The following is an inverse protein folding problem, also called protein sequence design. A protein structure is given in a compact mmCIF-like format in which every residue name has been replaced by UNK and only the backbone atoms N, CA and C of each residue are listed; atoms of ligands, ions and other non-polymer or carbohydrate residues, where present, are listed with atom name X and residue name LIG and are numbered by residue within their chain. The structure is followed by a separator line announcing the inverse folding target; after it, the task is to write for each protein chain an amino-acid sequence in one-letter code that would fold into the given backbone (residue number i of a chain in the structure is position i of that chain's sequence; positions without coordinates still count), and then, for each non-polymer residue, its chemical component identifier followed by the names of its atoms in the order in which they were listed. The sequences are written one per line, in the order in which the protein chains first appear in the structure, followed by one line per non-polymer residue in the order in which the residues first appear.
data_IF_802146439130
#
_entry.id   IF_802146439130
#
_cell.length_a   1.000
_cell.length_b   1.000
_cell.length_c   1.000
_cell.angle_alpha   90.00
_cell.angle_beta   90.00
_cell.angle_gamma   90.00
#
_symmetry.space_group_name_H-M   'P 1'
#
loop_
_entity.id
_entity.type
_entity.pdbx_description
1 polymer ?
#
# COMPACT_ATOMS: atom_id res chain seq x y z
N UNK A 1 23.93 69.00 -15.06
CA UNK A 1 25.35 68.93 -15.32
C UNK A 1 25.66 67.61 -14.37
N UNK A 2 25.83 66.48 -15.57
CA UNK A 2 26.82 66.43 -15.75
C UNK A 2 27.08 65.37 -17.12
N UNK A 3 26.81 65.77 -18.50
CA UNK A 3 26.61 65.35 -19.35
C UNK A 3 27.48 64.69 -20.42
N UNK A 4 27.62 63.04 -20.66
CA UNK A 4 27.82 62.09 -21.17
C UNK A 4 27.62 61.23 -22.51
N UNK A 5 28.23 61.16 -23.64
CA UNK A 5 27.67 61.14 -25.01
C UNK A 5 27.31 59.62 -25.76
N UNK A 6 26.91 59.41 -26.79
CA UNK A 6 26.63 58.13 -26.70
C UNK A 6 27.55 57.80 -27.83
N UNK A 7 28.07 56.51 -27.69
CA UNK A 7 29.17 55.48 -28.28
C UNK A 7 27.89 54.80 -29.98
N UNK A 8 28.66 55.06 -30.99
CA UNK A 8 28.32 54.55 -31.68
C UNK A 8 28.75 53.11 -32.25
N UNK A 9 28.14 51.84 -32.11
CA UNK A 9 28.79 50.81 -32.32
C UNK A 9 27.99 50.10 -33.72
N UNK A 10 28.61 49.41 -34.69
CA UNK A 10 27.92 48.79 -35.71
C UNK A 10 26.99 47.88 -36.07
N UNK A 11 25.73 48.21 -36.26
CA UNK A 11 24.92 47.51 -36.85
C UNK A 11 25.08 45.37 -37.41
N UNK A 12 24.34 45.06 -36.74
CA UNK A 12 24.89 43.82 -36.81
C UNK A 12 23.80 43.26 -38.30
N UNK A 13 24.17 42.49 -39.17
CA UNK A 13 24.60 42.26 -40.48
C UNK A 13 22.91 41.24 -40.33
N UNK A 14 22.00 41.38 -40.80
CA UNK A 14 21.07 40.68 -40.48
C UNK A 14 21.69 39.18 -41.29
N UNK A 15 21.11 38.40 -40.77
CA UNK A 15 21.52 37.03 -41.62
C UNK A 15 20.36 36.67 -42.22
N UNK A 16 20.71 36.34 -43.10
CA UNK A 16 19.67 35.70 -44.60
C UNK A 16 18.87 34.39 -44.24
N UNK A 17 17.50 34.89 -44.38
CA UNK A 17 16.71 33.85 -44.20
C UNK A 17 17.03 32.58 -45.11
N UNK A 18 17.16 31.35 -44.32
CA UNK A 18 17.44 30.18 -44.98
C UNK A 18 16.11 30.01 -45.53
N UNK A 19 16.03 30.06 -47.17
CA UNK A 19 14.68 29.31 -47.19
C UNK A 19 14.26 27.38 -46.96
N UNK A 20 13.68 27.45 -45.90
CA UNK A 20 13.50 25.90 -45.23
C UNK A 20 12.65 25.34 -46.08
N UNK A 21 12.93 24.41 -46.92
CA UNK A 21 11.93 23.52 -47.53
C UNK A 21 10.67 22.95 -46.77
N UNK A 22 9.91 22.90 -47.68
CA UNK A 22 8.30 22.18 -47.02
C UNK A 22 8.27 21.52 -46.45
N UNK A 23 8.54 20.42 -45.57
CA UNK A 23 8.53 19.48 -45.17
C UNK A 23 7.21 19.16 -44.54
N UNK A 24 6.38 18.24 -45.52
CA UNK A 24 5.07 17.51 -45.31
C UNK A 24 4.86 17.73 -43.27
N UNK A 25 3.75 18.68 -43.47
CA UNK A 25 3.01 18.78 -41.96
C UNK A 25 2.36 17.49 -41.38
N UNK A 26 2.48 16.78 -42.14
CA UNK A 26 1.48 15.58 -42.04
C UNK A 26 2.30 14.66 -40.59
N UNK A 27 3.98 15.01 -40.48
CA UNK A 27 4.44 13.78 -39.62
C UNK A 27 4.58 14.67 -38.05
N UNK A 28 4.91 16.19 -38.36
CA UNK A 28 4.47 16.83 -37.09
C UNK A 28 3.55 16.53 -36.06
N UNK A 29 2.59 16.59 -36.51
CA UNK A 29 0.86 16.18 -35.49
C UNK A 29 1.30 14.80 -34.82
N UNK A 30 1.92 14.11 -35.74
CA UNK A 30 1.55 12.46 -34.81
C UNK A 30 2.44 12.55 -33.83
N UNK A 31 3.99 13.43 -34.06
CA UNK A 31 5.22 13.31 -33.00
C UNK A 31 4.45 14.27 -32.19
N UNK A 32 3.53 15.50 -32.44
CA UNK A 32 2.82 15.62 -31.21
C UNK A 32 1.61 15.35 -30.34
N UNK A 33 1.51 14.71 -31.32
CA UNK A 33 0.16 13.77 -30.64
C UNK A 33 0.53 12.18 -29.76
N UNK A 34 2.04 11.67 -29.69
CA UNK A 34 2.16 10.88 -28.96
C UNK A 34 2.85 11.35 -27.84
N UNK A 35 3.93 12.27 -28.26
CA UNK A 35 4.20 13.27 -26.90
C UNK A 35 3.30 13.97 -25.58
N UNK A 36 1.88 14.24 -26.43
CA UNK A 36 0.97 14.29 -25.64
C UNK A 36 0.30 13.16 -24.86
N UNK A 37 0.32 12.07 -25.55
CA UNK A 37 0.05 11.10 -24.88
C UNK A 37 0.99 10.44 -23.80
N UNK A 38 2.40 10.46 -23.86
CA UNK A 38 3.37 10.42 -23.44
C UNK A 38 3.17 10.69 -21.91
N UNK A 39 2.97 12.46 -22.09
CA UNK A 39 2.81 13.58 -21.41
C UNK A 39 1.78 13.14 -19.93
N UNK A 40 0.75 12.86 -20.84
CA UNK A 40 -0.41 12.54 -20.10
C UNK A 40 -0.48 10.98 -18.91
N UNK A 41 0.36 10.10 -19.55
CA UNK A 41 0.66 8.91 -18.50
C UNK A 41 1.48 9.20 -17.99
N UNK A 42 2.46 9.86 -18.40
CA UNK A 42 3.56 10.35 -17.22
C UNK A 42 3.07 11.09 -15.67
N UNK A 43 2.37 12.02 -16.46
CA UNK A 43 1.13 12.70 -15.29
C UNK A 43 0.20 12.00 -14.09
N UNK A 44 -0.52 10.86 -14.76
CA UNK A 44 -1.54 9.89 -14.42
C UNK A 44 -0.50 8.75 -13.71
N UNK A 45 0.22 8.74 -13.68
CA UNK A 45 1.70 7.69 -13.42
C UNK A 45 2.43 8.46 -11.72
N UNK A 46 2.56 9.49 -11.76
CA UNK A 46 2.78 10.80 -10.79
C UNK A 46 1.65 10.73 -10.20
N UNK A 47 0.63 10.74 -10.34
CA UNK A 47 -0.61 11.18 -9.72
C UNK A 47 -0.72 9.78 -8.64
N UNK A 48 -0.66 8.49 -9.01
CA UNK A 48 -0.96 7.23 -8.60
C UNK A 48 0.29 7.17 -7.49
N UNK A 49 1.64 7.42 -7.98
CA UNK A 49 2.47 7.57 -7.10
C UNK A 49 2.24 8.20 -5.69
N UNK A 50 1.82 9.76 -6.04
CA UNK A 50 1.15 11.09 -4.96
C UNK A 50 0.36 9.46 -3.97
N UNK A 51 -0.89 9.45 -4.85
CA UNK A 51 -2.31 8.66 -4.04
C UNK A 51 -1.01 7.41 -3.25
N UNK A 52 -0.61 6.48 -3.70
CA UNK A 52 0.03 5.43 -2.75
C UNK A 52 0.92 5.94 -1.92
N UNK A 53 1.70 6.86 -2.01
CA UNK A 53 2.73 7.58 -0.48
C UNK A 53 1.36 7.91 0.63
N UNK A 54 0.42 8.36 0.35
CA UNK A 54 -0.87 9.08 0.90
C UNK A 54 -0.94 7.82 1.41
N UNK A 55 -1.57 6.69 0.64
CA UNK A 55 -2.12 5.41 1.27
C UNK A 55 -1.30 5.02 2.75
N UNK A 56 0.29 4.59 2.14
CA UNK A 56 1.23 4.44 2.97
C UNK A 56 0.82 5.31 4.54
N UNK A 57 0.97 6.76 4.35
CA UNK A 57 0.96 7.31 5.52
C UNK A 57 0.26 7.04 6.32
N UNK A 58 -1.04 7.14 6.05
CA UNK A 58 -2.73 7.27 6.39
C UNK A 58 -2.34 5.74 7.09
N UNK A 59 -1.96 4.57 6.53
CA UNK A 59 -1.90 3.15 6.74
C UNK A 59 -0.59 3.40 7.85
N UNK A 60 0.22 3.70 8.35
CA UNK A 60 1.88 4.04 9.27
C UNK A 60 0.56 4.90 10.45
N UNK A 61 0.28 5.64 10.00
CA UNK A 61 -0.75 6.67 11.18
C UNK A 61 -1.61 5.66 11.97
N UNK A 62 -3.07 4.74 11.36
CA UNK A 62 -3.64 4.18 12.01
C UNK A 62 -3.08 3.44 12.52
N UNK A 63 -2.18 2.15 12.25
CA UNK A 63 -0.78 1.33 12.51
C UNK A 63 -0.70 2.07 14.08
N UNK A 64 0.14 3.20 13.88
CA UNK A 64 0.53 3.91 15.39
C UNK A 64 -0.59 4.33 16.11
N UNK A 65 -1.43 4.40 15.67
CA UNK A 65 -3.19 4.99 16.86
C UNK A 65 -3.00 3.92 17.34
N UNK A 66 -3.56 2.70 16.77
CA UNK A 66 -3.77 1.64 16.87
C UNK A 66 -3.09 0.60 18.14
N UNK A 67 -2.09 0.95 18.13
CA UNK A 67 -0.33 0.47 18.99
C UNK A 67 -0.84 1.19 20.39
N UNK A 68 -0.69 2.86 19.77
CA UNK A 68 -0.85 3.31 21.26
C UNK A 68 -1.93 2.78 22.10
N UNK A 69 -3.35 2.53 21.32
CA UNK A 69 -4.95 2.30 21.89
C UNK A 69 -4.57 0.95 23.01
N UNK A 70 -3.77 0.11 22.13
CA UNK A 70 -3.63 -1.25 22.73
C UNK A 70 -2.74 -1.41 24.08
N UNK A 71 -2.08 0.02 23.83
CA UNK A 71 -0.95 -0.31 25.24
C UNK A 71 -2.09 0.59 26.37
N UNK A 72 -2.61 1.41 26.01
CA UNK A 72 -3.04 2.08 26.88
C UNK A 72 -4.04 0.99 28.10
N UNK A 73 -5.20 0.27 26.86
CA UNK A 73 -5.79 -0.54 27.34
C UNK A 73 -5.03 -1.57 27.98
N UNK A 74 -3.77 -2.11 27.75
CA UNK A 74 -2.96 -2.67 28.39
C UNK A 74 -2.73 -2.54 29.79
N UNK A 75 -2.22 -0.82 29.87
CA UNK A 75 -2.08 -0.31 31.39
C UNK A 75 -3.23 -0.33 32.17
N UNK A 76 -4.48 0.10 31.49
CA UNK A 76 -5.91 0.31 32.07
C UNK A 76 -5.97 -1.50 32.85
N UNK A 77 -6.07 -2.35 31.94
CA UNK A 77 -6.00 -4.03 32.40
C UNK A 77 -5.41 -4.26 33.47
N UNK A 78 -3.84 -3.77 33.42
CA UNK A 78 -3.04 -4.16 34.39
C UNK A 78 -3.60 -3.19 36.20
N UNK A 79 -3.70 -2.10 35.83
CA UNK A 79 -4.45 -1.64 36.93
C UNK A 79 -5.84 -1.92 38.06
N UNK A 80 -6.23 -2.36 36.87
CA UNK A 80 -7.53 -3.08 37.62
C UNK A 80 -7.59 -4.53 38.10
N UNK A 81 -6.72 -4.82 37.78
CA UNK A 81 -6.80 -5.98 38.11
C UNK A 81 -5.50 -6.12 39.36
N UNK A 82 -5.02 -5.49 39.38
CA UNK A 82 -4.34 -4.89 40.73
C UNK A 82 -4.92 -4.38 41.64
N UNK A 83 -5.89 -3.55 41.25
CA UNK A 83 -6.90 -2.77 42.43
C UNK A 83 -7.87 -4.15 42.72
N UNK A 84 -8.42 -4.99 41.78
CA UNK A 84 -9.28 -6.53 42.30
C UNK A 84 -8.68 -6.85 43.27
N UNK A 85 -7.56 -6.97 43.30
CA UNK A 85 -6.91 -8.20 44.01
C UNK A 85 -6.22 -7.44 45.74
N UNK A 86 -6.32 -6.29 45.59
CA UNK A 86 -6.18 -5.23 46.72
C UNK A 86 -7.49 -5.10 47.49
N UNK A 87 -8.32 -5.05 46.44
CA UNK A 87 -10.03 -5.27 47.13
C UNK A 87 -10.61 -6.41 47.31
N UNK A 88 -9.90 -7.64 47.30
CA UNK A 88 -10.18 -8.94 47.53
C UNK A 88 -9.31 -9.35 49.09
N UNK A 89 -8.32 -9.14 48.97
CA UNK A 89 -7.56 -8.64 50.68
C UNK A 89 -8.45 -7.75 51.09
N UNK A 90 -9.04 -7.04 51.22
CA UNK A 90 -9.32 -6.04 52.55
C UNK A 90 -11.18 -6.94 52.72
N UNK A 91 -11.31 -7.27 51.92
CA UNK A 91 -12.72 -7.98 52.15
C UNK A 91 -12.11 -10.01 52.70
N UNK A 92 -11.16 -10.00 52.59
CA UNK A 92 -10.69 -11.13 53.33
C UNK A 92 -10.33 -10.81 54.74
N UNK A 93 -9.60 -9.43 54.78
CA UNK A 93 -9.28 -9.27 56.18
C UNK A 93 -10.54 -8.87 57.18
N UNK A 94 -11.54 -7.48 56.40
CA UNK A 94 -12.72 -7.22 56.88
C UNK A 94 -13.51 -8.77 57.46
N UNK A 95 -13.39 -9.11 56.48
CA UNK A 95 -14.33 -11.00 56.88
C UNK A 95 -13.79 -11.51 58.30
N UNK A 96 -12.78 -11.42 58.59
CA UNK A 96 -11.80 -12.22 60.08
C UNK A 96 -11.69 -11.48 61.01
N UNK A 97 -11.88 -9.84 60.79
CA UNK A 97 -12.24 -9.28 61.88
C UNK A 97 -13.59 -8.93 62.27
N UNK A 98 -14.45 -9.58 61.28
CA UNK A 98 -15.83 -9.72 61.44
C UNK A 98 -16.13 -10.67 62.75
N UNK A 99 -15.32 -12.20 62.37
CA UNK A 99 -16.03 -13.51 62.84
C UNK A 99 -15.09 -13.06 64.33
N UNK A 100 -13.67 -12.33 64.21
CA UNK A 100 -13.00 -12.01 65.70
C UNK A 100 -14.22 -11.40 66.82
N UNK A 101 -15.07 -10.10 66.23
CA UNK A 101 -16.17 -9.25 66.65
C UNK A 101 -17.21 -10.30 67.40
N UNK A 102 -17.29 -10.79 66.40
CA UNK A 102 -18.77 -12.00 66.63
C UNK A 102 -18.58 -13.30 67.98
N UNK A 103 -17.02 -13.66 67.79
CA UNK A 103 -16.73 -14.32 68.86
C UNK A 103 -16.59 -13.74 70.25
N UNK A 104 -15.84 -12.15 70.13
CA UNK A 104 -15.64 -11.68 71.41
C UNK A 104 -17.02 -11.05 72.17
N UNK A 105 -18.01 -10.99 71.59
CA UNK A 105 -19.42 -10.97 71.65
C UNK A 105 -20.16 -11.95 71.87
N UNK A 106 -19.74 -12.93 71.56
CA UNK A 106 -20.89 -14.42 72.11
C UNK A 106 -19.73 -14.77 73.40
N UNK A 107 -18.64 -14.28 73.81
CA UNK A 107 -17.89 -14.44 75.23
C UNK A 107 -18.24 -13.79 75.87
N UNK A 108 -18.88 -12.34 75.86
CA UNK A 108 -19.66 -11.46 76.68
C UNK A 108 -20.66 -11.50 76.64
N UNK A 109 -21.63 -12.12 75.92
CA UNK A 109 -22.84 -12.82 76.41
C UNK A 109 -23.06 -14.05 77.10
N UNK A 110 -21.76 -15.13 76.87
CA UNK A 110 -21.59 -16.04 78.58
C UNK A 110 -21.47 -15.49 79.40
N UNK A 111 -20.42 -14.90 79.83
CA UNK A 111 -20.29 -14.30 80.98
C UNK A 111 -21.56 -13.29 81.73
N UNK A 112 -21.81 -12.57 81.15
CA UNK A 112 -22.92 -11.85 81.30
C UNK A 112 -24.02 -12.84 81.86
N UNK A 113 -24.39 -13.84 81.22
CA UNK A 113 -25.27 -14.92 81.71
C UNK A 113 -24.68 -15.63 83.04
N UNK A 114 -23.89 -15.90 83.20
CA UNK A 114 -23.53 -16.74 83.98
C UNK A 114 -23.11 -15.29 85.62
N UNK A 115 -23.09 -14.21 85.25
CA UNK A 115 -23.34 -13.31 86.38
C UNK A 115 -24.28 -13.03 86.82
N UNK A 116 -25.40 -13.72 85.71
CA UNK A 116 -27.02 -12.98 85.84
C UNK A 116 -27.56 -14.24 87.20
N UNK A 117 -26.89 -15.64 86.39
CA UNK A 117 -27.20 -16.48 87.45
C UNK A 117 -26.79 -16.42 88.96
N UNK A 118 -25.61 -16.38 89.18
CA UNK A 118 -25.01 -15.87 90.22
C UNK A 118 -26.03 -14.83 91.34
N UNK A 119 -26.46 -13.56 90.47
CA UNK A 119 -26.57 -12.63 91.42
C UNK A 119 -28.75 -13.02 91.59
N UNK A 120 -28.99 -13.57 91.12
CA UNK A 120 -30.23 -14.73 90.99
C UNK A 120 -30.19 -15.70 92.32
N UNK A 121 -29.28 -16.44 92.23
CA UNK A 121 -29.05 -17.15 93.59
C UNK A 121 -28.88 -16.60 94.49
N UNK A 122 -27.65 -15.27 94.27
CA UNK A 122 -27.58 -14.29 96.10
C UNK A 122 -29.04 -13.58 96.24
N UNK A 123 -29.79 -13.27 95.51
CA UNK A 123 -30.99 -12.87 96.25
C UNK A 123 -31.86 -13.63 96.68
N UNK A 124 -31.78 -15.13 95.89
CA UNK A 124 -32.55 -16.41 96.36
C UNK A 124 -32.25 -16.48 98.14
N UNK A 125 -30.89 -16.45 98.53
CA UNK A 125 -30.22 -16.76 100.08
C UNK A 125 -30.31 -15.58 100.81
N UNK A 126 -30.10 -14.34 100.00
CA UNK A 126 -30.34 -13.29 101.12
C UNK A 126 -32.57 -13.14 101.45
N UNK A 127 -33.44 -13.55 100.63
CA UNK A 127 -34.44 -13.82 101.15
C UNK A 127 -35.10 -14.19 102.38
N UNK A 128 -33.90 -15.52 102.33
CA UNK A 128 -33.97 -16.11 103.74
C UNK A 128 -33.23 -15.87 105.09
N UNK A 129 -32.96 -14.88 104.70
CA UNK A 129 -32.14 -14.05 105.94
C UNK A 129 -32.42 -12.88 106.16
N UNK A 130 -33.28 -12.65 107.14
CA UNK A 130 -33.84 -11.27 107.87
C UNK A 130 -32.66 -10.37 108.59
N UNK A 131 -31.94 -9.69 107.79
CA UNK A 131 -30.88 -9.21 108.49
C UNK A 131 -30.46 -7.32 107.55
N UNK A 132 -31.36 -6.68 108.59
CA UNK A 132 -31.32 -5.05 107.74
C UNK A 132 -29.36 -4.43 106.93
N UNK A 133 -29.15 -5.45 107.46
CA UNK A 133 -27.67 -5.09 106.99
C UNK A 133 -26.98 -5.33 105.65
N UNK A 134 -27.82 -7.01 105.40
CA UNK A 134 -27.50 -7.27 103.87
C UNK A 134 -28.48 -6.47 102.90
N UNK A 135 -29.69 -5.76 103.59
CA UNK A 135 -30.07 -5.06 102.65
C UNK A 135 -29.83 -4.15 102.03
N UNK A 136 -28.28 -3.32 102.79
CA UNK A 136 -27.95 -2.22 102.59
C UNK A 136 -26.63 -2.53 101.48
N UNK A 137 -26.26 -3.68 101.29
CA UNK A 137 -25.36 -3.87 100.49
C UNK A 137 -25.71 -4.57 98.77
N UNK A 138 -26.78 -5.05 99.27
CA UNK A 138 -28.04 -5.59 98.57
C UNK A 138 -28.62 -4.21 97.26
N UNK A 139 -29.04 -3.37 98.17
CA UNK A 139 -29.31 -1.88 97.60
C UNK A 139 -28.09 -0.97 96.88
N UNK A 140 -27.08 -0.84 97.12
CA UNK A 140 -25.85 -0.63 97.05
C UNK A 140 -25.72 -1.39 95.60
N UNK A 141 -25.52 -2.46 95.52
CA UNK A 141 -25.48 -3.18 94.34
C UNK A 141 -26.60 -3.43 93.36
N UNK A 142 -27.31 -3.41 93.64
CA UNK A 142 -28.73 -2.62 92.85
C UNK A 142 -28.23 -1.18 91.82
N UNK A 143 -28.02 -0.70 92.75
CA UNK A 143 -27.57 0.98 92.05
C UNK A 143 -26.62 0.65 91.14
N UNK A 144 -25.70 0.40 91.70
CA UNK A 144 -24.23 -0.27 90.72
C UNK A 144 -24.79 -1.49 89.46
N UNK A 145 -25.47 -1.99 89.84
CA UNK A 145 -26.22 -2.68 88.81
C UNK A 145 -27.08 -2.19 87.73
N UNK A 146 -27.73 -0.93 88.47
CA UNK A 146 -28.58 0.02 87.48
C UNK A 146 -27.73 0.88 86.91
N UNK A 147 -26.54 1.48 87.13
CA UNK A 147 -25.69 2.03 86.55
C UNK A 147 -25.11 1.51 85.09
N UNK A 148 -24.33 -0.14 85.49
CA UNK A 148 -24.29 -0.84 84.03
C UNK A 148 -25.24 -0.99 83.55
N UNK A 149 -26.24 -0.68 83.66
CA UNK A 149 -27.58 -1.33 82.80
C UNK A 149 -27.28 0.03 82.37
N UNK A 150 -27.54 1.20 82.36
CA UNK A 150 -27.63 2.42 82.04
C UNK A 150 -26.41 2.36 81.06
N UNK A 151 -25.36 2.23 81.50
CA UNK A 151 -24.37 2.66 80.34
C UNK A 151 -24.25 1.85 79.24
N UNK A 152 -24.58 0.25 79.67
CA UNK A 152 -24.89 -0.94 78.69
C UNK A 152 -25.72 -0.34 77.81
N UNK A 153 -27.38 0.37 78.21
CA UNK A 153 -28.38 0.71 77.19
C UNK A 153 -27.55 1.95 76.41
N UNK A 154 -26.70 3.04 76.89
CA UNK A 154 -25.44 3.99 76.23
C UNK A 154 -25.05 3.29 74.96
N UNK A 155 -24.53 2.26 75.09
CA UNK A 155 -23.39 1.54 74.62
C UNK A 155 -24.28 0.59 73.59
N UNK A 156 -25.09 0.21 73.90
CA UNK A 156 -26.28 -0.28 72.71
C UNK A 156 -27.03 0.46 71.75
N UNK A 157 -27.32 2.09 72.12
CA UNK A 157 -27.94 2.81 71.43
C UNK A 157 -26.39 3.39 70.16
N UNK A 158 -25.13 3.80 70.82
CA UNK A 158 -23.97 3.86 69.74
C UNK A 158 -23.77 2.72 68.94
N UNK A 159 -23.74 1.70 69.38
CA UNK A 159 -23.70 0.16 68.54
C UNK A 159 -24.90 0.30 67.66
N UNK A 160 -25.91 0.72 67.62
CA UNK A 160 -27.19 0.96 66.74
C UNK A 160 -27.19 1.70 65.85
N UNK A 161 -26.77 3.15 66.13
CA UNK A 161 -26.54 4.38 65.23
C UNK A 161 -25.05 4.22 64.44
N UNK A 162 -24.25 3.21 64.58
CA UNK A 162 -23.23 3.03 63.90
C UNK A 162 -23.25 1.71 63.14
N UNK A 163 -24.34 1.37 63.26
CA UNK A 163 -24.78 -0.17 62.55
C UNK A 163 -25.81 0.61 61.71
N UNK A 164 -26.48 1.49 61.97
CA UNK A 164 -27.66 2.50 60.95
C UNK A 164 -26.59 2.89 59.78
N UNK A 165 -25.22 3.50 60.00
CA UNK A 165 -24.64 4.43 59.55
C UNK A 165 -23.72 3.46 58.31
N UNK A 166 -23.07 2.06 58.96
CA UNK A 166 -22.64 1.28 58.34
C UNK A 166 -23.66 0.54 57.33
N UNK A 167 -25.08 0.79 57.66
CA UNK A 167 -26.01 -0.04 56.60
C UNK A 167 -26.27 1.12 55.01
N UNK A 168 -26.73 2.34 55.58
CA UNK A 168 -26.42 3.65 55.12
C UNK A 168 -25.32 3.33 53.63
N UNK A 169 -23.71 3.00 54.30
CA UNK A 169 -22.91 3.32 53.83
C UNK A 169 -23.32 1.81 52.45
N UNK A 170 -23.29 0.49 53.08
CA UNK A 170 -23.33 -0.69 52.79
C UNK A 170 -24.40 -0.26 51.03
N UNK A 171 -25.82 0.05 51.65
CA UNK A 171 -26.59 0.84 50.20
C UNK A 171 -26.06 1.66 49.49
N UNK A 172 -25.12 2.57 49.99
CA UNK A 172 -24.19 3.26 49.01
C UNK A 172 -22.99 2.38 48.18
N UNK A 173 -22.32 1.38 48.36
CA UNK A 173 -22.15 0.96 47.80
C UNK A 173 -22.77 0.03 46.79
N UNK A 174 -23.61 -0.53 47.31
CA UNK A 174 -24.66 -1.80 46.66
C UNK A 174 -25.36 -0.54 45.46
N UNK A 175 -25.85 0.71 45.52
CA UNK A 175 -26.26 1.23 44.09
C UNK A 175 -24.87 1.53 43.64
N UNK A 176 -23.84 1.80 43.83
CA UNK A 176 -22.41 2.03 42.83
C UNK A 176 -22.14 0.57 42.35
N UNK A 177 -22.47 -0.61 42.68
CA UNK A 177 -21.86 -1.87 42.11
C UNK A 177 -23.31 -1.81 40.81
N UNK A 178 -24.65 -1.49 41.33
CA UNK A 178 -25.62 -2.01 39.86
C UNK A 178 -24.76 -0.76 38.83
N UNK A 179 -25.12 0.57 39.27
CA UNK A 179 -24.33 1.52 38.35
C UNK A 179 -23.22 0.79 37.67
N UNK A 180 -22.27 0.66 38.26
CA UNK A 180 -21.28 -0.39 37.37
C UNK A 180 -21.49 -1.29 36.45
N UNK A 181 -22.43 -1.74 37.07
CA UNK A 181 -23.12 -3.08 36.43
C UNK A 181 -23.44 -2.83 35.19
N UNK A 182 -24.59 -1.51 35.07
CA UNK A 182 -25.19 -0.89 34.05
C UNK A 182 -23.86 -0.93 32.88
N UNK A 183 -22.72 0.16 33.21
CA UNK A 183 -22.03 0.55 32.70
C UNK A 183 -21.14 -0.43 31.70
N UNK A 184 -20.88 -1.56 32.48
CA UNK A 184 -20.14 -2.56 32.06
C UNK A 184 -20.89 -3.65 30.59
N UNK A 185 -22.19 -3.22 31.20
CA UNK A 185 -22.85 -3.92 30.57
C UNK A 185 -23.35 -3.13 28.80
N UNK A 186 -23.62 -1.93 29.11
CA UNK A 186 -23.40 -1.11 27.87
C UNK A 186 -21.96 -0.65 27.19
N UNK A 187 -21.49 -1.20 27.78
CA UNK A 187 -19.69 -1.19 27.18
C UNK A 187 -19.91 -2.07 26.40
N UNK A 188 -20.34 -3.67 26.95
CA UNK A 188 -20.03 -4.84 26.14
C UNK A 188 -20.84 -4.22 24.77
N UNK A 189 -22.34 -3.85 25.32
CA UNK A 189 -23.30 -3.77 23.75
C UNK A 189 -22.27 -3.18 22.82
N UNK A 190 -21.50 -2.23 23.03
CA UNK A 190 -20.48 -1.27 22.05
C UNK A 190 -19.52 -1.72 21.70
N UNK A 191 -19.05 -2.93 22.30
CA UNK A 191 -17.85 -3.70 22.18
C UNK A 191 -18.37 -4.84 20.35
N UNK A 192 -19.76 -5.14 20.99
CA UNK A 192 -20.28 -6.17 19.72
C UNK A 192 -20.74 -5.17 18.40
N UNK A 193 -21.25 -3.93 18.74
CA UNK A 193 -21.82 -3.40 17.50
C UNK A 193 -20.07 -2.81 16.66
N UNK A 194 -19.10 -2.90 17.49
CA UNK A 194 -18.08 -1.88 17.09
C UNK A 194 -17.59 -3.63 16.42
N UNK A 195 -17.78 -5.25 16.56
CA UNK A 195 -17.15 -6.72 16.01
C UNK A 195 -18.01 -6.16 15.07
N UNK A 196 -18.93 -6.01 14.65
CA UNK A 196 -19.77 -6.47 13.65
C UNK A 196 -19.56 -5.58 12.77
N UNK A 197 -18.76 -4.09 12.52
CA UNK A 197 -18.62 -3.15 11.96
C UNK A 197 -17.38 -3.50 11.16
N UNK A 198 -16.74 -4.04 12.25
CA UNK A 198 -15.10 -4.96 11.98
C UNK A 198 -15.09 -6.03 10.94
N UNK A 199 -16.50 -6.47 11.32
CA UNK A 199 -16.51 -7.82 10.09
C UNK A 199 -17.09 -7.64 8.77
N UNK A 200 -18.12 -6.27 8.81
CA UNK A 200 -18.41 -5.79 7.62
C UNK A 200 -17.64 -4.98 6.60
N UNK A 201 -16.89 -4.72 7.67
CA UNK A 201 -15.64 -3.60 6.98
C UNK A 201 -14.11 -4.74 6.18
N UNK A 202 -13.85 -5.85 6.65
CA UNK A 202 -12.88 -7.12 6.10
C UNK A 202 -13.51 -7.30 5.00
N UNK A 203 -14.86 -7.77 5.06
CA UNK A 203 -15.83 -8.67 3.70
C UNK A 203 -15.61 -7.30 2.75
N UNK A 204 -15.89 -6.28 2.97
CA UNK A 204 -15.61 -4.81 1.72
C UNK A 204 -14.06 -5.16 1.25
N UNK A 205 -13.21 -5.41 2.16
CA UNK A 205 -11.89 -5.46 1.99
C UNK A 205 -11.64 -6.62 1.01
N UNK A 206 -12.25 -7.77 1.67
CA UNK A 206 -11.99 -9.02 0.66
C UNK A 206 -12.85 -9.30 -0.64
N UNK A 207 -13.93 -8.44 -0.83
CA UNK A 207 -14.15 -8.04 -2.09
C UNK A 207 -13.31 -7.14 -3.28
N UNK A 208 -12.85 -6.34 -2.46
CA UNK A 208 -12.01 -4.83 -3.23
C UNK A 208 -10.48 -6.19 -3.67
N UNK A 209 -9.79 -6.76 -2.55
CA UNK A 209 -8.82 -8.13 -3.17
C UNK A 209 -9.71 -8.78 -4.49
N UNK A 210 -10.46 -9.53 -4.38
CA UNK A 210 -10.85 -10.29 -5.22
C UNK A 210 -10.82 -9.51 -6.71
N UNK A 211 -11.24 -7.80 -6.77
CA UNK A 211 -11.73 -6.86 -8.35
C UNK A 211 -10.10 -7.01 -8.57
N UNK A 212 -9.26 -6.55 -7.41
CA UNK A 212 -7.74 -6.03 -7.56
C UNK A 212 -7.24 -7.29 -9.00
N UNK A 213 -7.03 -8.82 -8.05
CA UNK A 213 -6.75 -9.57 -8.98
C UNK A 213 -7.32 -10.58 -10.40
N UNK A 214 -8.42 -9.77 -10.68
CA UNK A 214 -9.35 -9.94 -11.79
C UNK A 214 -8.48 -8.87 -12.38
N UNK A 215 -8.85 -7.56 -12.70
CA UNK A 215 -7.89 -6.32 -13.06
C UNK A 215 -6.36 -6.36 -13.55
N UNK A 216 -6.03 -7.84 -12.56
CA UNK A 216 -4.37 -7.89 -13.18
C UNK A 216 -4.03 -9.50 -13.37
N UNK A 217 -5.65 -9.90 -13.70
CA UNK A 217 -5.23 -10.74 -14.77
C UNK A 217 -5.71 -10.29 -16.11
N UNK A 218 -6.57 -9.42 -16.47
CA UNK A 218 -6.87 -8.81 -17.67
C UNK A 218 -5.68 -7.79 -17.90
N UNK A 219 -4.78 -7.15 -17.47
CA UNK A 219 -3.82 -6.58 -17.36
C UNK A 219 -2.29 -7.58 -17.96
N UNK A 220 -2.30 -8.55 -17.34
CA UNK A 220 -1.34 -9.71 -17.96
C UNK A 220 -1.73 -9.60 -19.52
N UNK A 221 -3.23 -10.52 -19.89
CA UNK A 221 -3.70 -10.86 -20.87
C UNK A 221 -3.42 -9.39 -22.17
N UNK A 222 -3.54 -8.28 -21.52
CA UNK A 222 -3.36 -7.16 -22.62
C UNK A 222 -1.31 -6.77 -22.66
N UNK A 223 -0.96 -7.24 -22.21
CA UNK A 223 0.85 -7.36 -22.20
C UNK A 223 0.88 -8.11 -23.37
N UNK A 224 0.41 -9.51 -22.85
CA UNK A 224 0.61 -10.59 -23.52
C UNK A 224 0.48 -10.43 -25.10
N UNK A 225 -1.28 -9.62 -25.67
CA UNK A 225 -1.55 -9.43 -26.80
C UNK A 225 -0.23 -8.61 -27.66
N UNK A 226 -0.19 -7.37 -26.76
CA UNK A 226 0.57 -6.41 -26.87
C UNK A 226 2.29 -7.37 -27.19
N UNK A 227 2.88 -7.58 -26.94
CA UNK A 227 4.34 -8.59 -26.70
C UNK A 227 3.66 -9.50 -28.44
N UNK A 228 2.74 -9.69 -28.53
CA UNK A 228 2.21 -10.49 -30.12
C UNK A 228 1.93 -9.59 -31.17
N UNK A 229 1.41 -8.35 -31.10
CA UNK A 229 1.26 -7.38 -31.67
C UNK A 229 2.74 -6.76 -32.42
N UNK A 230 3.57 -6.49 -31.25
CA UNK A 230 4.61 -6.21 -31.49
C UNK A 230 5.66 -7.13 -32.32
N UNK A 231 5.99 -8.52 -31.89
CA UNK A 231 6.34 -8.99 -32.77
C UNK A 231 6.28 -9.32 -34.21
N UNK A 232 4.50 -9.28 -34.49
CA UNK A 232 4.05 -9.11 -35.69
C UNK A 232 4.49 -8.01 -36.30
N UNK A 233 3.94 -7.02 -36.05
CA UNK A 233 4.68 -5.30 -36.59
C UNK A 233 5.99 -4.56 -36.95
N UNK A 234 6.77 -5.48 -35.84
CA UNK A 234 8.48 -5.18 -35.95
C UNK A 234 9.23 -6.73 -35.73
N UNK A 235 8.87 -7.83 -36.70
CA UNK A 235 9.86 -8.65 -36.88
C UNK A 235 10.86 -8.29 -36.42
N UNK A 236 12.11 -8.97 -35.53
CA UNK A 236 13.50 -8.88 -35.39
C UNK A 236 14.04 -10.60 -35.44
N UNK A 237 13.20 -11.83 -36.02
CA UNK A 237 13.62 -12.77 -36.62
C UNK A 237 13.46 -13.16 -38.02
N UNK A 238 14.24 -13.44 -38.65
CA UNK A 238 13.79 -14.24 -40.04
C UNK A 238 12.95 -14.99 -40.43
N UNK A 239 12.30 -14.86 -40.98
CA UNK A 239 11.21 -16.44 -41.54
C UNK A 239 12.25 -17.31 -41.93
N UNK A 240 11.69 -18.78 -42.50
CA UNK A 240 11.85 -19.62 -43.19
C UNK A 240 13.03 -19.22 -44.43
N UNK A 241 12.10 -18.10 -44.99
CA UNK A 241 12.92 -17.47 -46.50
C UNK A 241 14.15 -17.24 -46.10
N UNK A 242 14.96 -16.67 -44.48
CA UNK A 242 15.73 -16.36 -43.84
C UNK A 242 15.63 -14.48 -44.09
N UNK A 243 14.54 -13.87 -44.29
CA UNK A 243 14.15 -12.19 -44.31
C UNK A 243 13.35 -12.08 -43.57
N UNK A 244 12.90 -10.71 -43.31
CA UNK A 244 11.93 -10.20 -42.24
C UNK A 244 11.98 -8.96 -42.94
N UNK A 245 10.35 -8.21 -42.61
CA UNK A 245 10.66 -6.99 -43.36
C UNK A 245 10.07 -5.67 -42.15
N UNK A 246 10.51 -4.68 -42.26
CA UNK A 246 9.85 -3.69 -41.06
C UNK A 246 9.70 -2.40 -41.93
N UNK A 247 8.56 -1.26 -41.28
CA UNK A 247 8.27 -0.16 -41.79
C UNK A 247 9.26 0.72 -41.35
N UNK A 248 9.93 0.62 -40.44
CA UNK A 248 10.81 1.96 -39.79
C UNK A 248 12.36 0.92 -39.87
N UNK A 249 13.26 1.36 -40.00
CA UNK A 249 14.93 1.03 -40.16
C UNK A 249 15.32 0.13 -38.25
N UNK A 250 15.50 -0.45 -38.29
CA UNK A 250 16.46 -0.58 -37.68
C UNK A 250 17.77 0.06 -36.52
N UNK A 251 18.13 0.15 -35.45
CA UNK A 251 18.62 0.73 -35.09
C UNK A 251 20.41 0.08 -34.95
N UNK A 252 19.98 -1.07 -35.03
CA UNK A 252 21.42 -2.07 -35.17
C UNK A 252 20.46 -3.08 -36.26
N UNK A 253 21.55 -3.13 -37.56
CA UNK A 253 21.32 -4.28 -37.89
C UNK A 253 21.77 -6.20 -37.50
N UNK A 254 21.11 -6.79 -37.39
CA UNK A 254 21.90 -8.29 -36.82
C UNK A 254 22.96 -8.65 -37.92
N UNK A 255 23.87 -9.09 -36.84
CA UNK A 255 24.92 -10.20 -37.46
C UNK A 255 24.54 -10.81 -38.25
N UNK A 256 25.33 -11.39 -39.59
CA UNK A 256 25.66 -12.03 -40.73
C UNK A 256 23.89 -11.37 -41.50
N UNK A 257 23.73 -10.19 -41.36
CA UNK A 257 22.16 -9.78 -42.15
C UNK A 257 22.73 -8.26 -42.81
N UNK A 258 21.72 -8.20 -43.87
CA UNK A 258 22.51 -7.05 -44.81
C UNK A 258 20.65 -6.61 -44.58
N UNK A 259 20.39 -4.97 -44.51
CA UNK A 259 19.33 -4.28 -44.88
C UNK A 259 19.19 -3.68 -46.21
N UNK A 260 18.28 -3.94 -46.60
CA UNK A 260 17.93 -3.30 -48.18
C UNK A 260 16.80 -2.48 -47.87
N UNK A 261 16.99 -1.26 -48.64
CA UNK A 261 16.23 -0.41 -48.13
C UNK A 261 16.18 0.38 -50.15
N UNK A 262 14.38 0.99 -49.64
CA UNK A 262 14.23 1.42 -51.18
C UNK A 262 13.89 2.71 -50.68
N UNK A 263 14.61 3.18 -51.87
CA UNK A 263 15.57 4.72 -52.40
C UNK A 263 14.03 5.79 -52.44
N UNK A 264 14.40 7.13 -51.76
CA UNK A 264 13.26 8.03 -51.65
C UNK A 264 12.79 8.25 -53.05
N UNK A 265 11.45 8.55 -53.50
CA UNK A 265 10.30 9.35 -52.44
C UNK A 265 9.42 8.18 -51.96
N UNK A 266 9.24 7.26 -52.19
CA UNK A 266 7.92 6.16 -52.23
C UNK A 266 8.02 5.37 -51.21
N UNK A 267 7.03 6.11 -49.59
CA UNK A 267 6.55 5.23 -48.67
C UNK A 267 5.63 3.95 -48.88
N UNK A 268 6.67 2.65 -49.05
CA UNK A 268 5.70 1.86 -49.60
C UNK A 268 5.95 0.66 -48.24
N UNK A 269 4.87 -0.20 -47.51
CA UNK A 269 4.84 -0.94 -46.36
C UNK A 269 6.36 -2.28 -46.90
N UNK A 270 6.87 -2.84 -45.69
CA UNK A 270 8.28 -3.17 -46.29
C UNK A 270 9.34 -2.61 -46.67
N UNK A 271 9.53 -0.96 -46.70
CA UNK A 271 10.37 0.24 -46.78
C UNK A 271 12.00 -0.77 -46.71
N UNK A 272 11.98 -1.38 -45.65
CA UNK A 272 13.58 -2.15 -45.21
C UNK A 272 13.28 -3.81 -45.05
N UNK A 273 14.36 -4.35 -45.68
CA UNK A 273 14.16 -5.43 -45.89
C UNK A 273 15.18 -6.39 -44.95
N UNK A 274 15.53 -7.08 -44.15
CA UNK A 274 16.48 -7.64 -43.56
C UNK A 274 16.77 -8.84 -43.87
N UNK A 275 17.51 -9.47 -44.36
CA UNK A 275 17.98 -10.51 -45.25
C UNK A 275 19.52 -11.33 -44.89
N UNK A 276 19.28 -12.41 -44.08
CA UNK A 276 20.67 -13.15 -44.16
C UNK A 276 21.15 -13.13 -45.15
N UNK A 277 22.78 -12.74 -45.16
CA UNK A 277 23.66 -12.67 -46.19
C UNK A 277 23.77 -13.80 -47.03
N UNK A 278 23.61 -15.37 -46.66
CA UNK A 278 23.93 -16.35 -47.29
C UNK A 278 22.55 -17.04 -48.75
N UNK A 279 21.44 -15.99 -48.16
CA UNK A 279 20.38 -16.64 -48.82
C UNK A 279 20.31 -15.45 -50.14
N UNK A 280 21.00 -14.36 -49.88
CA UNK A 280 20.92 -13.62 -51.48
C UNK A 280 22.98 -13.12 -51.57
N UNK A 281 23.35 -14.53 -51.69
CA UNK A 281 24.59 -14.92 -52.02
C UNK A 281 24.91 -14.62 -53.51
N UNK A 282 23.88 -15.19 -54.89
CA UNK A 282 23.82 -14.89 -55.90
C UNK A 282 22.93 -13.30 -56.39
N UNK A 283 23.30 -12.44 -56.85
CA UNK A 283 22.83 -11.40 -57.25
C UNK A 283 21.27 -12.32 -57.64
N UNK A 284 20.85 -13.05 -58.76
CA UNK A 284 19.60 -13.75 -59.09
C UNK A 284 18.71 -13.89 -57.88
N UNK A 285 19.24 -13.96 -56.72
CA UNK A 285 18.60 -14.66 -55.67
C UNK A 285 18.25 -13.12 -54.77
N UNK A 286 18.69 -12.31 -54.56
CA UNK A 286 18.31 -10.52 -54.08
C UNK A 286 17.44 -10.62 -55.33
N UNK A 287 17.47 -10.19 -56.69
CA UNK A 287 16.56 -10.17 -57.54
C UNK A 287 15.31 -10.86 -57.41
N UNK A 288 15.11 -11.97 -57.18
CA UNK A 288 14.58 -12.47 -56.84
C UNK A 288 13.65 -12.57 -55.70
N UNK A 289 14.19 -11.45 -54.83
CA UNK A 289 13.77 -11.73 -53.23
C UNK A 289 12.73 -9.95 -53.41
N UNK A 290 13.37 -9.41 -54.32
CA UNK A 290 13.06 -7.69 -54.15
C UNK A 290 11.80 -7.83 -55.53
N UNK A 291 11.89 -8.87 -56.54
CA UNK A 291 10.51 -9.34 -57.41
C UNK A 291 9.25 -9.54 -56.44
N UNK A 292 9.67 -10.29 -56.22
CA UNK A 292 8.81 -11.52 -54.61
C UNK A 292 8.19 -9.79 -54.04
N UNK A 293 9.14 -9.44 -53.12
CA UNK A 293 8.30 -8.61 -51.69
C UNK A 293 7.69 -6.98 -52.29
N UNK A 294 9.19 -6.47 -53.46
CA UNK A 294 8.41 -4.95 -54.42
C UNK A 294 7.90 -5.13 -55.57
N UNK A 295 7.52 -6.11 -56.19
CA UNK A 295 7.62 -6.22 -57.65
C UNK A 295 8.21 -5.46 -58.55
N UNK A 296 9.95 -5.40 -58.50
CA UNK A 296 10.62 -4.98 -58.67
C UNK A 296 11.73 -5.86 -59.82
N UNK A 297 11.99 -5.49 -60.87
CA UNK A 297 12.17 -6.17 -62.09
C UNK A 297 13.85 -5.19 -61.68
N UNK A 298 15.09 -6.22 -61.66
CA UNK A 298 15.99 -5.82 -61.21
C UNK A 298 17.39 -6.20 -62.20
N UNK A 299 16.55 -7.41 -63.26
CA UNK A 299 17.51 -7.67 -64.30
C UNK A 299 17.93 -6.92 -65.16
N UNK A 300 17.94 -5.67 -65.57
CA UNK A 300 18.92 -4.73 -65.68
C UNK A 300 19.63 -3.71 -64.97
N UNK A 301 19.58 -3.67 -63.61
CA UNK A 301 19.83 -2.60 -62.34
C UNK A 301 21.53 -2.53 -62.98
N UNK A 302 21.78 -1.51 -62.48
CA UNK A 302 23.39 -1.51 -62.44
C UNK A 302 23.97 -1.33 -60.93
N UNK A 303 25.04 -2.15 -60.52
CA UNK A 303 25.79 -2.02 -59.39
C UNK A 303 26.94 -0.89 -59.25
N UNK A 304 26.68 -0.14 -57.98
CA UNK A 304 27.27 1.01 -58.27
C UNK A 304 27.70 0.65 -56.30
N UNK A 305 29.04 1.01 -56.23
CA UNK A 305 29.27 1.20 -54.30
C UNK A 305 29.69 2.52 -54.09
N UNK A 306 29.09 3.35 -52.96
CA UNK A 306 29.90 4.57 -52.72
C UNK A 306 31.65 4.68 -52.91
N UNK A 307 32.42 5.72 -53.29
CA UNK A 307 31.36 6.75 -53.77
C UNK A 307 31.01 6.77 -55.49
N UNK A 308 30.08 6.26 -55.70
CA UNK A 308 29.25 6.25 -56.80
C UNK A 308 30.17 5.60 -58.07
N UNK A 309 31.18 4.98 -57.58
CA UNK A 309 31.81 4.21 -58.74
C UNK A 309 31.18 3.12 -59.62
N UNK A 310 31.18 3.35 -60.43
CA UNK A 310 30.06 2.26 -61.56
C UNK A 310 30.78 1.02 -61.64
N UNK A 311 30.52 -0.24 -60.49
CA UNK A 311 31.11 -1.38 -60.34
C UNK A 311 30.57 -2.39 -61.96
N UNK A 312 30.82 -1.94 -62.80
CA UNK A 312 30.60 -3.11 -64.01
C UNK A 312 29.44 -3.45 -63.88
N UNK A 313 29.32 -4.24 -65.17
CA UNK A 313 27.66 -4.58 -65.80
C UNK A 313 27.69 -5.84 -64.34
N UNK A 314 26.75 -6.28 -64.13
CA UNK A 314 26.23 -7.17 -63.00
C UNK A 314 26.99 -8.45 -63.32
N UNK A 315 28.12 -8.40 -62.20
CA UNK A 315 28.84 -9.89 -62.04
C UNK A 315 28.67 -10.41 -60.71
N UNK A 316 28.30 -11.26 -60.67
CA UNK A 316 28.28 -12.28 -59.47
C UNK A 316 29.58 -11.88 -58.44
N UNK A 317 30.66 -12.29 -58.81
CA UNK A 317 31.75 -11.84 -58.75
C UNK A 317 32.27 -10.68 -57.80
N UNK A 318 31.96 -9.35 -58.02
CA UNK A 318 31.46 -8.10 -57.84
C UNK A 318 30.33 -8.20 -56.65
N UNK A 319 29.04 -8.79 -57.13
CA UNK A 319 28.10 -8.89 -56.01
C UNK A 319 28.58 -9.58 -54.77
N UNK A 320 29.26 -10.66 -54.63
CA UNK A 320 29.53 -11.41 -53.63
C UNK A 320 30.91 -10.34 -52.97
N UNK A 321 31.58 -9.65 -53.01
CA UNK A 321 32.98 -9.55 -52.97
C UNK A 321 32.20 -7.61 -52.17
N UNK A 322 31.00 -7.26 -52.59
CA UNK A 322 30.45 -5.66 -52.13
C UNK A 322 29.74 -6.24 -51.23
N UNK A 323 28.48 -7.27 -51.49
CA UNK A 323 27.54 -7.72 -50.28
C UNK A 323 28.95 -8.16 -48.80
N UNK A 324 29.55 -8.71 -48.85
CA UNK A 324 30.75 -9.36 -47.42
C UNK A 324 31.56 -7.66 -47.09
N UNK A 325 31.05 -7.42 -47.29
CA UNK A 325 31.66 -5.62 -46.81
C UNK A 325 30.42 -4.70 -46.26
N UNK A 326 29.37 -4.60 -46.95
CA UNK A 326 28.50 -3.80 -46.76
C UNK A 326 27.33 -4.62 -45.79
N UNK A 327 26.72 -3.56 -45.01
CA UNK A 327 25.59 -3.80 -43.99
C UNK A 327 24.27 -3.16 -44.73
N UNK A 328 24.15 -2.55 -45.75
CA UNK A 328 23.30 -1.53 -46.32
C UNK A 328 23.13 -1.88 -48.19
N UNK A 329 22.15 -2.13 -48.52
CA UNK A 329 22.48 -2.16 -49.85
C UNK A 329 20.70 -1.25 -49.89
N UNK A 330 21.30 -0.40 -51.27
CA UNK A 330 19.81 0.77 -51.40
C UNK A 330 19.51 0.63 -52.80
N UNK A 331 18.09 0.47 -53.26
CA UNK A 331 17.68 0.27 -54.34
C UNK A 331 16.81 1.55 -54.36
N UNK A 332 17.83 2.59 -55.71
CA UNK A 332 17.37 3.61 -56.36
C UNK A 332 16.53 3.64 -57.41
N UNK A 333 15.58 4.43 -58.21
CA UNK A 333 15.03 4.35 -59.23
C UNK A 333 15.79 5.83 -60.12
N UNK A 334 16.25 6.34 -60.98
CA UNK A 334 16.74 7.25 -61.75
C UNK A 334 15.27 7.97 -62.04
N UNK A 335 14.72 8.86 -61.62
CA UNK A 335 13.34 9.58 -62.04
C UNK A 335 13.48 9.77 -63.50
N UNK A 336 14.40 10.31 -63.58
CA UNK A 336 14.74 11.56 -65.13
C UNK A 336 14.72 10.20 -66.00
N UNK A 337 14.67 9.03 -65.73
CA UNK A 337 14.73 7.50 -66.83
C UNK A 337 13.30 7.19 -67.29
N UNK A 338 13.06 6.02 -68.13
CA UNK A 338 11.84 5.40 -68.42
C UNK A 338 12.14 4.32 -67.33
N UNK A 339 11.17 3.88 -66.68
CA UNK A 339 11.01 2.76 -66.07
C UNK A 339 11.87 1.35 -67.00
N UNK A 340 12.02 1.49 -68.72
CA UNK A 340 12.20 0.36 -69.28
C UNK A 340 13.71 0.74 -69.59
N UNK A 341 14.41 2.03 -69.21
CA UNK A 341 16.02 2.16 -69.59
C UNK A 341 16.81 1.33 -68.63
N UNK A 342 17.74 0.87 -69.18
CA UNK A 342 18.64 -0.38 -68.06
C UNK A 342 19.54 0.52 -67.25
N UNK A 343 19.42 2.19 -66.94
CA UNK A 343 19.66 2.97 -66.09
C UNK A 343 18.85 3.56 -64.87
N UNK A 344 17.55 2.90 -65.25
CA UNK A 344 16.45 3.18 -64.32
C UNK A 344 16.28 3.04 -62.86
N UNK A 345 16.78 1.26 -62.75
CA UNK A 345 17.29 0.72 -61.46
C UNK A 345 18.69 0.78 -61.20
N UNK A 346 19.02 1.13 -59.70
CA UNK A 346 20.37 1.46 -59.14
C UNK A 346 20.37 0.90 -58.28
N UNK A 347 21.08 -0.42 -57.77
CA UNK A 347 21.59 -1.29 -56.40
C UNK A 347 23.01 -0.42 -55.95
N UNK A 348 23.13 0.42 -55.09
CA UNK A 348 24.11 1.08 -54.18
C UNK A 348 24.33 -0.05 -52.85
N UNK A 349 25.67 -0.07 -52.96
CA UNK A 349 26.12 -0.80 -51.75
C UNK A 349 26.60 1.01 -51.07
N UNK A 350 25.61 0.76 -49.54
CA UNK A 350 26.31 1.68 -48.35
C UNK A 350 27.87 1.64 -48.24
N UNK A 351 28.44 2.74 -47.20
CA UNK A 351 29.42 2.42 -46.64
C UNK A 351 29.91 1.41 -46.01
N UNK A 352 31.07 1.15 -46.54
CA UNK A 352 32.17 -0.60 -46.11
C UNK A 352 32.17 -0.37 -44.49
N UNK A 353 32.18 -1.53 -43.76
CA UNK A 353 32.34 -1.88 -42.34
C UNK A 353 33.82 -1.83 -42.58
N UNK A 354 34.41 -0.83 -41.76
CA UNK A 354 35.85 -0.72 -41.00
C UNK A 354 35.99 -1.91 -40.43
#
# INVERSE_FOLDING_TARGET
MVTTSPSRDPSPTLPTKPEIPETDKTDLYAIESESALISQASQQLLNFNEIISKLQATKETTESALKDENKRLTDEISILTATLSAVKEQRKSARQQLKEAERRHELEITELREQNIKLENEMKHLEQYGAYRDVVKLLRRYEEMEERMVENEKQMLQHHDKLEESNENLNGVKLQLMENGRNVKEQMIRCGEMEERIAGSEEKLREQDGGLEEARKELVGVNTKLDELDSAVLPEKPNEGGFFCRMTPMKTIPGGMVEISKGYPSFVPGQFIYVERSRISQFLHFENLIMALWGVNLTRARLRSFPWNIISKQNNSEWIKNLSRTRHVYICCNGVRSPDDPEFWCVLFGATLD
#
